data_IF_341647128339
#
_entry.id   IF_341647128339
#
_cell.length_a   1.000
_cell.length_b   1.000
_cell.length_c   1.000
_cell.angle_alpha   90.00
_cell.angle_beta   90.00
_cell.angle_gamma   90.00
#
_symmetry.space_group_name_H-M   'P 1'
#
loop_
_entity.id
_entity.type
_entity.pdbx_description
1 polymer ?
#
# COMPACT_ATOMS: atom_id res chain seq x y z
N UNK A 1 7.48 -7.13 -6.65
CA UNK A 1 7.31 -5.37 -7.06
C UNK A 1 8.31 -4.98 -5.85
N UNK A 2 8.95 -4.34 -6.17
CA UNK A 2 9.79 -3.95 -4.74
C UNK A 2 9.41 -2.45 -4.08
N UNK A 3 8.68 -2.45 -3.05
CA UNK A 3 8.19 -1.50 -2.54
C UNK A 3 8.90 -0.26 -2.35
N UNK A 4 8.84 0.88 -2.41
CA UNK A 4 9.47 2.22 -1.87
C UNK A 4 8.59 3.38 -1.96
N UNK A 5 8.43 4.56 -0.44
CA UNK A 5 7.80 5.47 -0.36
C UNK A 5 7.78 6.41 -1.77
N UNK A 6 8.83 6.54 -1.90
CA UNK A 6 9.45 7.54 -3.44
C UNK A 6 8.39 6.80 -4.89
N UNK A 7 7.87 5.65 -4.77
CA UNK A 7 7.37 5.39 -5.76
C UNK A 7 5.90 4.99 -5.75
N UNK A 8 5.39 4.82 -4.45
CA UNK A 8 4.12 5.04 -3.41
C UNK A 8 3.53 6.65 -4.24
N UNK A 9 4.19 7.43 -4.00
CA UNK A 9 4.07 9.08 -3.82
C UNK A 9 4.14 9.36 -5.16
N UNK A 10 5.01 8.89 -5.85
CA UNK A 10 5.22 9.21 -7.49
C UNK A 10 3.36 8.83 -8.48
N UNK A 11 3.06 7.27 -7.32
CA UNK A 11 1.93 6.94 -8.26
C UNK A 11 0.73 7.67 -7.95
N UNK A 12 0.37 8.18 -6.40
CA UNK A 12 -0.51 8.72 -5.76
C UNK A 12 -0.72 10.16 -6.66
N UNK A 13 0.85 11.05 -7.14
CA UNK A 13 1.09 12.07 -7.88
C UNK A 13 0.66 11.63 -9.12
N UNK A 14 0.59 10.90 -9.77
CA UNK A 14 0.82 10.94 -11.23
C UNK A 14 -0.73 11.28 -12.25
N UNK A 15 -0.68 12.17 -12.31
CA UNK A 15 -1.72 12.86 -13.23
C UNK A 15 -2.21 12.44 -14.34
N UNK A 16 -1.78 11.49 -15.48
CA UNK A 16 -1.55 10.73 -15.93
C UNK A 16 -2.37 9.22 -16.48
N UNK A 17 -2.98 8.68 -14.50
CA UNK A 17 -3.06 7.57 -14.31
C UNK A 17 -4.92 7.96 -13.74
N UNK A 18 -5.53 7.01 -14.22
CA UNK A 18 -6.86 7.41 -13.69
C UNK A 18 -6.69 6.60 -12.43
N UNK A 19 -7.66 7.59 -11.00
CA UNK A 19 -7.79 7.16 -9.73
C UNK A 19 -7.84 5.17 -9.05
N UNK A 20 -8.57 4.82 -10.50
CA UNK A 20 -8.67 3.37 -9.93
C UNK A 20 -7.66 2.61 -10.34
N UNK A 21 -6.98 3.47 -11.49
CA UNK A 21 -5.63 3.01 -11.79
C UNK A 21 -4.27 3.34 -10.94
N UNK A 22 -4.47 4.13 -9.93
CA UNK A 22 -3.23 4.17 -8.98
C UNK A 22 -4.21 3.41 -7.64
N UNK A 23 -4.59 3.00 -7.43
CA UNK A 23 -5.18 2.43 -6.25
C UNK A 23 -4.94 1.11 -6.79
N UNK A 24 -4.99 0.74 -7.66
CA UNK A 24 -4.38 -0.75 -7.99
C UNK A 24 -3.37 -1.06 -8.26
N UNK A 25 -2.47 0.19 -8.82
CA UNK A 25 -0.77 -0.25 -8.63
C UNK A 25 -0.44 0.13 -6.99
N UNK A 26 -0.69 0.71 -5.73
CA UNK A 26 -0.86 0.84 -5.28
C UNK A 26 -1.48 0.02 -3.99
N UNK A 27 -2.61 -1.10 -4.09
CA UNK A 27 -3.47 -2.35 -3.61
C UNK A 27 -2.32 -3.74 -4.19
N UNK A 28 -1.49 -3.93 -5.29
CA UNK A 28 -0.25 -4.54 -6.08
C UNK A 28 0.71 -4.44 -5.58
N UNK A 29 1.32 -3.40 -4.77
CA UNK A 29 2.25 -3.01 -4.10
C UNK A 29 2.74 -3.54 -2.74
N UNK A 30 1.06 -3.45 -1.96
CA UNK A 30 0.82 -4.17 -0.83
C UNK A 30 0.75 -5.71 -0.73
N UNK A 31 -0.06 -6.04 -1.70
CA UNK A 31 0.31 -7.65 -1.52
C UNK A 31 1.08 -7.97 -2.46
N UNK A 32 2.04 -7.43 -2.88
CA UNK A 32 3.22 -8.30 -3.17
C UNK A 32 4.57 -8.13 -1.77
N UNK A 33 4.58 -7.15 -0.97
CA UNK A 33 4.78 -7.22 -0.15
C UNK A 33 4.33 -8.43 0.83
N UNK A 34 3.21 -8.64 1.25
CA UNK A 34 2.70 -9.89 1.73
C UNK A 34 3.01 -11.44 1.26
N UNK A 35 3.08 -11.03 0.09
CA UNK A 35 3.91 -12.62 -0.79
C UNK A 35 5.40 -12.70 -0.92
N UNK A 36 6.27 -11.34 -0.31
CA UNK A 36 7.02 -11.84 -0.31
C UNK A 36 7.56 -12.21 1.32
N UNK A 37 6.98 -12.16 2.24
CA UNK A 37 7.00 -12.71 3.41
C UNK A 37 6.69 -14.63 3.52
N UNK A 38 7.79 -14.85 4.34
CA UNK A 38 7.66 -16.13 4.03
C UNK A 38 7.27 -16.58 5.60
N UNK A 39 7.66 -17.96 6.08
CA UNK A 39 7.76 -18.73 7.46
C UNK A 39 8.77 -18.15 8.27
N UNK A 40 10.33 -17.62 7.30
CA UNK A 40 11.19 -17.35 7.71
C UNK A 40 11.25 -15.75 8.03
N UNK A 41 10.32 -14.96 7.84
CA UNK A 41 10.19 -13.53 7.97
C UNK A 41 10.04 -13.45 9.60
N UNK A 42 10.97 -12.37 9.79
CA UNK A 42 11.17 -12.09 11.10
C UNK A 42 10.28 -11.29 11.57
N UNK A 43 9.84 -11.09 12.97
CA UNK A 43 8.61 -10.22 13.56
C UNK A 43 9.23 -8.69 12.96
N UNK A 44 9.99 -8.06 12.53
CA UNK A 44 10.33 -6.74 12.39
C UNK A 44 10.02 -6.81 10.94
N UNK A 45 10.35 -7.96 10.39
CA UNK A 45 9.49 -7.58 8.44
C UNK A 45 8.50 -7.36 8.27
N UNK A 46 7.58 -8.54 8.98
CA UNK A 46 6.26 -8.24 9.34
C UNK A 46 5.22 -6.75 9.75
N UNK A 47 6.36 -6.48 10.83
CA UNK A 47 5.60 -5.15 11.47
C UNK A 47 6.45 -4.00 10.72
N UNK A 48 7.77 -3.95 9.17
CA UNK A 48 7.59 -3.09 8.41
C UNK A 48 6.84 -3.26 7.72
N UNK A 49 6.33 -4.51 6.94
CA UNK A 49 5.08 -4.52 6.06
C UNK A 49 3.54 -3.57 6.65
N UNK A 50 3.15 -4.04 7.67
CA UNK A 50 2.52 -3.52 8.54
C UNK A 50 2.35 -1.79 8.19
N UNK A 51 3.34 -1.52 8.26
CA UNK A 51 3.88 -0.05 8.57
C UNK A 51 3.85 0.29 7.05
N UNK A 52 4.14 0.19 6.19
CA UNK A 52 3.79 -0.17 5.05
C UNK A 52 3.00 0.38 4.29
N UNK A 53 1.86 -0.76 4.09
CA UNK A 53 0.50 -1.21 4.05
C UNK A 53 -0.34 -0.15 4.87
N UNK A 54 0.27 0.63 5.94
CA UNK A 54 -0.86 1.66 6.58
C UNK A 54 -0.35 3.00 5.84
N UNK A 55 0.92 3.36 4.94
CA UNK A 55 1.16 4.25 4.37
C UNK A 55 0.52 4.60 3.50
N UNK A 56 0.42 2.74 2.37
CA UNK A 56 -0.52 2.66 1.23
C UNK A 56 -1.66 3.20 1.40
N UNK A 57 -2.63 2.60 2.72
CA UNK A 57 -3.88 3.03 2.61
C UNK A 57 -4.27 4.09 2.99
N UNK A 58 -3.41 4.87 3.12
CA UNK A 58 -2.91 6.16 3.57
C UNK A 58 -3.29 7.36 2.38
N UNK A 59 -2.50 6.79 1.85
CA UNK A 59 -2.39 7.30 0.05
C UNK A 59 -3.59 7.37 -0.87
N UNK A 60 -4.30 6.08 -0.30
CA UNK A 60 -5.30 5.77 -1.07
C UNK A 60 -6.74 6.66 -0.18
N UNK A 61 -6.46 6.52 1.24
CA UNK A 61 -7.83 7.41 0.67
C UNK A 61 -7.35 9.22 0.70
N UNK A 62 -6.51 9.74 0.48
CA UNK A 62 -6.30 10.69 -0.37
C UNK A 62 -6.94 11.24 -1.91
N UNK A 63 -7.09 9.71 -2.52
CA UNK A 63 -7.58 9.46 -3.68
C UNK A 63 -9.00 9.10 -3.48
N UNK A 64 -9.19 8.54 -2.68
CA UNK A 64 -10.96 7.97 -2.09
C UNK A 64 -10.82 7.46 -0.99
N UNK A 65 -11.58 8.62 0.04
CA UNK A 65 -11.77 8.70 1.30
C UNK A 65 -12.39 7.22 1.87
N UNK A 66 -13.45 6.94 1.04
CA UNK A 66 -14.35 5.80 1.71
C UNK A 66 -13.49 4.89 1.84
N UNK A 67 -13.21 4.17 0.20
CA UNK A 67 -11.81 3.18 0.67
C UNK A 67 -10.70 2.81 1.21
N UNK A 68 -10.13 4.23 1.80
CA UNK A 68 -8.87 4.22 2.22
C UNK A 68 -9.26 3.68 3.55
N UNK A 69 -10.47 4.94 4.26
CA UNK A 69 -10.89 4.51 5.89
C UNK A 69 -11.52 3.20 5.77
N UNK A 70 -12.04 2.53 5.24
CA UNK A 70 -12.38 0.90 5.12
C UNK A 70 -11.24 -0.01 5.00
N UNK A 71 -10.02 0.67 4.44
CA UNK A 71 -8.76 -0.38 4.61
C UNK A 71 -7.80 -0.37 6.18
N UNK A 72 -7.87 1.14 6.44
CA UNK A 72 -7.46 1.65 7.71
C UNK A 72 -8.11 0.92 8.77
N UNK A 73 -9.23 0.81 8.98
CA UNK A 73 -10.40 0.28 9.96
C UNK A 73 -10.07 -1.34 10.00
N UNK A 74 -9.63 -1.98 8.89
CA UNK A 74 -10.03 -3.66 9.16
C UNK A 74 -8.37 -3.33 9.14
N UNK A 75 -7.29 -2.85 8.90
CA UNK A 75 -6.15 -3.70 9.23
C UNK A 75 -5.42 -4.26 10.17
N UNK A 76 -6.46 -5.35 10.72
CA UNK A 76 -5.97 -6.26 11.80
C UNK A 76 -4.48 -7.30 11.77
#
# INVERSE_FOLDING_TARGET
MKYSKKIVDKTSNCICVTDKRKIDILLKMDASQYTNLGLDSTAKEKEQVRSNSNYIYQKIKEIDEALGDSFLKHQD
#
